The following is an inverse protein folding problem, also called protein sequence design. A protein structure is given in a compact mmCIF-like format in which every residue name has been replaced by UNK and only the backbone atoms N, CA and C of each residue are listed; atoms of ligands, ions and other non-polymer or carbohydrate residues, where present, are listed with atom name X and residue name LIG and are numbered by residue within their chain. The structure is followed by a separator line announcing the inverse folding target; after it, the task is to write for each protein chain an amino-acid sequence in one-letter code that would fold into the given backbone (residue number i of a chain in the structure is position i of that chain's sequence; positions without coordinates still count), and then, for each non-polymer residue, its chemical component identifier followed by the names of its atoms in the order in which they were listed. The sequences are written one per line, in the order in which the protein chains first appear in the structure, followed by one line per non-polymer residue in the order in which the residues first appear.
data_IF_010472292913
#
_entry.id   IF_010472292913
#
_cell.length_a   1.000
_cell.length_b   1.000
_cell.length_c   1.000
_cell.angle_alpha   90.00
_cell.angle_beta   90.00
_cell.angle_gamma   90.00
#
_symmetry.space_group_name_H-M   'P 1'
#
loop_
_entity.id
_entity.type
_entity.pdbx_description
1 polymer ?
#
# COMPACT_ATOMS: atom_id res chain seq x y z
N UNK A 1 6.14 51.11 -15.74
CA UNK A 1 4.02 50.80 -16.64
C UNK A 1 4.53 51.97 -17.93
N UNK A 2 4.44 51.05 -19.15
CA UNK A 2 4.41 51.30 -20.28
C UNK A 2 3.30 51.66 -20.58
N UNK A 3 2.95 53.05 -20.55
CA UNK A 3 1.99 53.67 -20.74
C UNK A 3 1.19 53.31 -22.71
N UNK A 4 0.77 51.93 -22.81
CA UNK A 4 0.63 51.02 -24.41
C UNK A 4 -0.15 52.57 -25.20
N UNK A 5 -1.24 52.82 -23.96
CA UNK A 5 -2.22 53.90 -24.68
C UNK A 5 -2.20 55.16 -24.74
N UNK A 6 -1.23 55.68 -24.06
CA UNK A 6 -0.52 57.12 -24.97
C UNK A 6 1.31 57.06 -25.45
N UNK A 7 1.08 55.54 -26.25
CA UNK A 7 2.56 55.64 -27.01
C UNK A 7 2.24 56.04 -28.53
N UNK A 8 3.11 56.84 -29.13
CA UNK A 8 2.96 57.06 -30.87
C UNK A 8 2.72 55.66 -31.27
N UNK A 9 3.95 54.67 -31.15
CA UNK A 9 3.68 53.29 -31.40
C UNK A 9 4.06 52.81 -30.24
N UNK A 10 3.99 51.07 -30.94
CA UNK A 10 3.81 50.42 -30.08
C UNK A 10 5.60 49.59 -29.78
N UNK A 11 6.74 50.08 -30.12
CA UNK A 11 8.16 50.35 -30.23
C UNK A 11 8.87 51.75 -29.77
N UNK A 12 7.65 52.57 -29.65
CA UNK A 12 8.48 54.04 -28.56
C UNK A 12 8.06 54.46 -27.13
N UNK A 13 8.66 54.30 -26.34
CA UNK A 13 8.67 54.80 -24.83
C UNK A 13 7.75 55.92 -24.73
N UNK A 14 6.69 55.84 -24.15
CA UNK A 14 5.90 57.05 -23.59
C UNK A 14 6.61 57.80 -23.09
N UNK A 15 7.57 57.93 -22.22
CA UNK A 15 8.42 58.58 -21.37
C UNK A 15 9.21 59.09 -22.12
N UNK A 16 10.10 58.56 -22.37
CA UNK A 16 11.61 59.18 -23.44
C UNK A 16 11.63 59.23 -24.45
N UNK A 17 10.66 58.64 -24.90
CA UNK A 17 10.39 58.75 -26.58
C UNK A 17 11.28 57.79 -27.43
N UNK A 18 12.46 57.00 -26.47
CA UNK A 18 13.03 55.85 -27.39
C UNK A 18 12.58 55.35 -28.27
N UNK A 19 12.80 54.32 -29.55
CA UNK A 19 12.88 53.42 -29.25
C UNK A 19 13.89 52.00 -28.55
N UNK A 20 12.29 51.53 -28.20
CA UNK A 20 12.61 50.41 -27.31
C UNK A 20 13.39 48.61 -27.91
N UNK A 21 13.54 49.40 -29.70
CA UNK A 21 14.16 48.41 -30.23
C UNK A 21 15.66 48.99 -30.40
N UNK A 22 16.23 49.91 -29.94
CA UNK A 22 17.58 50.35 -29.55
C UNK A 22 17.84 50.30 -27.83
N UNK A 23 17.15 49.89 -27.31
CA UNK A 23 17.58 49.29 -26.14
C UNK A 23 18.06 47.94 -25.72
N UNK A 24 19.58 47.83 -25.83
CA UNK A 24 19.86 46.53 -25.57
C UNK A 24 19.39 45.87 -24.26
N UNK A 25 18.54 45.07 -24.63
CA UNK A 25 17.69 44.67 -24.18
C UNK A 25 18.61 42.96 -23.14
N UNK A 26 18.73 42.66 -22.13
CA UNK A 26 19.66 41.72 -21.95
C UNK A 26 18.80 40.23 -22.12
N UNK A 27 19.00 39.88 -23.59
CA UNK A 27 18.51 38.46 -23.80
C UNK A 27 19.08 37.52 -23.25
N UNK A 28 18.31 36.74 -22.24
CA UNK A 28 18.47 35.67 -21.65
C UNK A 28 18.87 34.59 -22.46
N UNK A 29 20.21 33.91 -22.17
CA UNK A 29 21.07 33.15 -23.04
C UNK A 29 20.43 31.67 -22.08
N UNK A 30 19.03 30.59 -22.86
CA UNK A 30 18.40 29.70 -21.70
C UNK A 30 20.15 28.79 -21.69
N UNK A 31 19.54 27.78 -20.25
CA UNK A 31 20.57 27.01 -19.94
C UNK A 31 19.96 25.41 -20.15
N UNK A 32 18.75 25.82 -21.16
CA UNK A 32 17.96 24.75 -21.67
C UNK A 32 17.28 25.13 -22.43
N UNK A 33 17.48 25.26 -23.55
CA UNK A 33 16.54 26.31 -24.63
C UNK A 33 15.17 25.52 -24.95
N UNK A 34 15.03 23.64 -24.57
CA UNK A 34 13.84 22.74 -24.83
C UNK A 34 12.83 22.90 -23.58
N UNK A 35 13.48 23.20 -22.36
CA UNK A 35 12.45 23.28 -21.69
C UNK A 35 11.79 24.88 -21.56
N UNK A 36 12.52 25.95 -21.21
CA UNK A 36 12.24 27.09 -21.87
C UNK A 36 11.14 27.13 -22.72
N UNK A 37 11.31 26.96 -23.77
CA UNK A 37 10.72 26.41 -25.40
C UNK A 37 9.16 25.94 -24.93
N UNK A 38 9.35 25.05 -24.15
CA UNK A 38 8.11 24.24 -23.90
C UNK A 38 7.13 25.25 -23.17
N UNK A 39 7.52 25.72 -21.87
CA UNK A 39 6.75 26.52 -21.27
C UNK A 39 6.31 28.13 -21.88
N UNK A 40 6.94 28.48 -22.87
CA UNK A 40 6.83 29.70 -23.96
C UNK A 40 5.65 28.82 -24.73
N UNK A 41 5.81 27.81 -25.52
CA UNK A 41 4.92 27.20 -26.01
C UNK A 41 3.32 27.08 -25.56
N UNK A 42 3.39 26.85 -24.11
CA UNK A 42 1.68 26.81 -23.68
C UNK A 42 1.47 27.86 -23.68
N UNK A 43 2.02 29.30 -24.02
CA UNK A 43 0.50 30.66 -23.67
C UNK A 43 0.86 30.37 -25.36
N UNK A 44 1.46 30.16 -26.27
CA UNK A 44 1.55 30.34 -27.62
C UNK A 44 0.29 30.29 -28.67
N UNK A 45 -0.85 30.82 -28.73
CA UNK A 45 -2.05 29.96 -29.23
C UNK A 45 -1.60 30.05 -30.67
N UNK A 46 -0.81 30.36 -31.25
CA UNK A 46 0.05 30.09 -32.79
C UNK A 46 0.79 28.38 -32.69
N UNK A 47 1.03 28.70 -31.62
CA UNK A 47 1.84 27.18 -31.39
C UNK A 47 1.40 25.68 -31.95
N UNK A 48 -0.01 25.94 -32.12
CA UNK A 48 -0.37 24.30 -32.44
C UNK A 48 -0.08 23.51 -33.25
N UNK A 49 0.88 23.78 -34.10
CA UNK A 49 1.62 23.15 -35.01
C UNK A 49 3.05 22.84 -34.84
N UNK A 50 3.76 23.33 -33.35
CA UNK A 50 4.90 23.18 -33.02
C UNK A 50 5.52 22.72 -31.72
N UNK A 51 4.06 22.25 -31.41
CA UNK A 51 3.93 21.21 -29.90
C UNK A 51 5.75 20.13 -29.59
N UNK A 52 6.10 20.73 -28.66
CA UNK A 52 7.15 20.15 -27.66
C UNK A 52 6.19 19.40 -26.70
N UNK A 53 5.95 17.75 -27.10
CA UNK A 53 4.69 17.24 -26.56
C UNK A 53 5.74 16.54 -25.39
N UNK A 54 4.92 16.27 -24.45
CA UNK A 54 5.08 15.62 -23.39
C UNK A 54 5.53 13.90 -23.68
N UNK A 55 6.64 13.27 -23.23
CA UNK A 55 6.79 11.67 -23.37
C UNK A 55 5.18 11.18 -23.56
N UNK A 56 5.54 10.45 -24.85
CA UNK A 56 3.72 9.62 -24.98
C UNK A 56 3.72 8.44 -23.66
N UNK A 57 2.72 8.79 -22.99
CA UNK A 57 2.40 8.01 -21.90
C UNK A 57 2.81 8.03 -20.62
N UNK A 58 3.34 9.62 -20.58
CA UNK A 58 3.41 10.47 -19.44
C UNK A 58 1.83 10.66 -19.14
N UNK A 59 1.61 10.43 -17.48
CA UNK A 59 0.35 10.74 -16.84
C UNK A 59 0.16 12.35 -17.47
N UNK A 60 0.72 13.47 -17.45
CA UNK A 60 0.68 14.64 -18.13
C UNK A 60 -0.33 14.76 -19.30
N UNK A 61 -0.14 13.45 -20.19
CA UNK A 61 -0.35 13.61 -21.40
C UNK A 61 -1.96 14.20 -21.81
N UNK A 62 -2.92 14.24 -20.95
CA UNK A 62 -4.02 14.30 -20.48
C UNK A 62 -4.66 15.55 -19.88
N UNK A 63 -3.28 16.47 -19.70
CA UNK A 63 -4.04 17.77 -19.14
C UNK A 63 -3.94 18.74 -19.68
N UNK A 64 -5.17 19.36 -19.11
CA UNK A 64 -4.82 21.11 -20.61
C UNK A 64 -3.53 21.80 -20.56
N UNK A 65 -3.25 22.24 -21.71
CA UNK A 65 -2.29 23.66 -21.57
C UNK A 65 -2.02 24.71 -20.70
N UNK A 66 -3.26 25.02 -20.55
CA UNK A 66 -3.69 25.95 -19.28
C UNK A 66 -3.30 25.29 -17.99
N UNK A 67 -3.49 23.99 -17.44
CA UNK A 67 -3.01 23.50 -16.34
C UNK A 67 -2.09 23.12 -16.38
N UNK A 68 -0.85 22.71 -17.79
CA UNK A 68 0.43 22.34 -17.52
C UNK A 68 1.12 23.68 -17.57
N UNK A 69 0.82 24.74 -17.82
CA UNK A 69 1.45 26.19 -17.51
C UNK A 69 1.60 26.58 -16.18
N UNK A 70 0.12 26.76 -15.89
CA UNK A 70 -0.07 27.08 -14.32
C UNK A 70 0.77 26.12 -13.09
N UNK A 71 0.95 24.90 -13.57
CA UNK A 71 1.95 23.90 -12.80
C UNK A 71 3.15 24.37 -12.85
N UNK A 72 4.07 24.81 -14.42
CA UNK A 72 5.36 25.11 -14.31
C UNK A 72 5.63 26.51 -13.73
N UNK A 73 4.51 27.47 -13.60
CA UNK A 73 4.31 28.80 -12.93
C UNK A 73 4.77 28.61 -11.47
N UNK A 74 3.80 27.73 -10.94
CA UNK A 74 3.70 27.66 -9.49
C UNK A 74 5.15 26.48 -9.28
N UNK A 75 5.50 25.41 -9.99
CA UNK A 75 6.84 25.15 -9.36
C UNK A 75 8.18 26.22 -9.95
N UNK A 76 7.94 27.16 -11.03
CA UNK A 76 8.91 28.03 -10.35
C UNK A 76 9.32 29.05 -9.33
N UNK A 77 7.55 29.71 -9.10
CA UNK A 77 7.45 30.70 -8.40
C UNK A 77 7.95 30.03 -6.98
N UNK A 78 8.14 28.70 -6.46
CA UNK A 78 8.10 27.70 -5.38
C UNK A 78 9.76 28.02 -5.53
N UNK A 79 10.45 26.94 -6.28
CA UNK A 79 12.21 27.22 -6.73
C UNK A 79 12.53 28.95 -6.07
N UNK A 80 12.13 29.86 -6.68
CA UNK A 80 12.39 31.28 -6.59
C UNK A 80 12.28 31.52 -4.97
N UNK A 81 11.25 31.27 -4.41
CA UNK A 81 10.71 31.61 -2.75
C UNK A 81 12.14 30.62 -1.86
N UNK A 82 12.39 29.75 -2.32
CA UNK A 82 13.28 29.04 -1.68
C UNK A 82 14.61 29.55 -1.60
N UNK A 83 15.08 29.79 -3.51
CA UNK A 83 16.40 30.81 -3.33
C UNK A 83 16.76 32.00 -2.84
N UNK A 84 15.16 32.71 -2.94
CA UNK A 84 15.49 34.50 -2.49
C UNK A 84 13.96 34.33 -1.72
N UNK A 85 14.73 34.85 -0.44
CA UNK A 85 14.39 35.44 0.79
C UNK A 85 13.58 36.65 0.80
N UNK A 86 13.32 37.11 -0.85
CA UNK A 86 12.15 38.58 -0.97
C UNK A 86 11.30 37.76 -2.11
N UNK A 87 10.02 38.61 -1.95
CA UNK A 87 8.57 38.52 -2.65
C UNK A 87 9.20 39.24 -4.10
N UNK A 88 10.23 39.00 -4.82
CA UNK A 88 10.02 39.23 -5.96
C UNK A 88 8.64 38.89 -6.90
N UNK A 89 8.09 40.07 -7.35
CA UNK A 89 6.80 39.69 -8.01
C UNK A 89 6.82 38.79 -9.88
N UNK A 90 8.02 39.51 -10.42
CA UNK A 90 8.54 38.44 -11.62
C UNK A 90 9.48 37.65 -11.26
N UNK A 91 9.09 36.25 -12.17
CA UNK A 91 9.90 34.88 -12.26
C UNK A 91 10.92 34.71 -13.31
N UNK A 92 12.56 35.14 -12.64
CA UNK A 92 13.17 35.02 -13.51
C UNK A 92 13.45 33.65 -14.71
N UNK A 93 13.82 33.77 -15.83
CA UNK A 93 13.58 32.80 -16.68
C UNK A 93 14.43 31.33 -16.39
N UNK A 94 15.35 31.62 -15.77
CA UNK A 94 16.14 30.22 -15.37
C UNK A 94 15.10 29.59 -14.20
N UNK A 95 14.13 29.81 -13.66
CA UNK A 95 13.16 28.95 -12.54
C UNK A 95 12.28 28.41 -13.52
N UNK A 96 11.69 29.39 -14.58
CA UNK A 96 10.54 28.42 -15.55
C UNK A 96 11.57 27.38 -16.15
N UNK A 97 12.75 27.66 -16.37
CA UNK A 97 13.49 26.63 -17.39
C UNK A 97 13.34 25.22 -16.33
N UNK A 98 14.28 25.29 -15.18
CA UNK A 98 13.98 24.40 -13.66
C UNK A 98 12.53 23.67 -13.93
N UNK A 99 11.73 24.49 -14.52
CA UNK A 99 10.18 24.22 -13.82
C UNK A 99 9.64 23.13 -15.46
N UNK A 100 9.83 23.78 -16.74
CA UNK A 100 9.59 22.85 -17.80
C UNK A 100 10.39 22.16 -17.77
N UNK A 101 11.49 21.84 -17.24
CA UNK A 101 12.36 20.54 -17.64
C UNK A 101 11.94 19.86 -16.30
N UNK A 102 11.14 19.24 -15.75
CA UNK A 102 10.82 18.98 -14.27
C UNK A 102 9.67 18.24 -15.00
N UNK A 103 8.72 19.41 -15.29
CA UNK A 103 7.55 18.78 -16.44
C UNK A 103 7.74 17.86 -17.44
N UNK A 104 8.96 18.54 -18.18
CA UNK A 104 9.01 17.58 -19.76
C UNK A 104 9.16 16.14 -19.23
N UNK A 105 10.33 15.80 -17.97
CA UNK A 105 11.06 14.89 -17.20
C UNK A 105 9.93 13.92 -16.45
N UNK A 106 8.75 13.98 -16.26
CA UNK A 106 7.72 13.68 -15.88
C UNK A 106 7.65 12.27 -15.49
N UNK A 107 7.16 11.78 -14.61
CA UNK A 107 6.95 12.16 -12.89
C UNK A 107 8.55 12.02 -12.03
N UNK A 108 9.75 11.69 -12.86
CA UNK A 108 10.87 11.74 -12.29
C UNK A 108 11.54 13.02 -12.43
N UNK A 109 11.63 13.57 -13.42
CA UNK A 109 12.42 15.02 -13.22
C UNK A 109 11.67 15.82 -12.00
N UNK A 110 10.19 16.12 -11.81
CA UNK A 110 9.49 16.52 -10.50
C UNK A 110 10.14 16.28 -8.91
N UNK A 111 10.28 14.45 -8.81
CA UNK A 111 10.77 14.19 -7.81
C UNK A 111 11.68 14.37 -7.30
N UNK A 112 13.26 14.66 -8.28
CA UNK A 112 14.85 15.33 -8.61
C UNK A 112 14.76 16.47 -8.00
N UNK A 113 13.58 17.34 -8.61
CA UNK A 113 13.56 18.43 -8.51
C UNK A 113 13.10 19.04 -7.03
N UNK A 114 12.07 18.39 -6.15
CA UNK A 114 11.45 18.59 -4.62
C UNK A 114 12.90 17.79 -4.19
N UNK A 115 13.81 17.01 -4.41
CA UNK A 115 14.87 16.91 -3.43
C UNK A 115 15.65 17.73 -3.62
N UNK A 116 15.87 18.71 -4.60
CA UNK A 116 17.36 19.42 -4.47
C UNK A 116 16.72 20.74 -4.00
N UNK A 117 15.27 20.84 -4.10
CA UNK A 117 14.46 21.91 -3.71
C UNK A 117 14.34 22.27 -2.19
N UNK A 118 15.67 22.57 -1.42
CA UNK A 118 15.47 22.21 0.16
C UNK A 118 15.44 23.75 1.00
N UNK A 119 14.70 23.66 1.58
CA UNK A 119 14.36 25.10 2.16
C UNK A 119 15.66 25.68 3.57
N UNK A 120 16.62 26.39 3.57
CA UNK A 120 17.36 27.15 4.34
C UNK A 120 16.90 26.82 5.44
N UNK A 121 17.47 26.22 6.63
CA UNK A 121 16.82 26.36 8.08
C UNK A 121 18.08 27.17 8.66
N UNK A 122 16.97 28.32 9.27
CA UNK A 122 17.66 29.60 9.69
C UNK A 122 17.93 29.43 11.37
N UNK A 123 17.05 27.87 11.74
CA UNK A 123 17.41 27.91 13.18
C UNK A 123 17.86 26.46 13.46
N UNK A 124 18.67 26.05 14.32
CA UNK A 124 19.11 24.58 14.64
C UNK A 124 17.89 23.56 14.87
N UNK A 125 16.96 23.43 14.37
CA UNK A 125 16.09 22.36 15.12
C UNK A 125 15.90 22.63 13.38
N UNK A 126 15.03 20.91 13.56
CA UNK A 126 14.62 19.98 12.38
C UNK A 126 13.22 20.51 11.60
N UNK A 127 13.51 20.65 10.50
CA UNK A 127 11.93 21.51 9.62
C UNK A 127 11.32 20.79 9.74
N UNK A 128 9.99 20.61 9.75
CA UNK A 128 9.01 19.07 9.47
C UNK A 128 9.42 19.47 7.96
N UNK A 129 8.38 17.71 7.91
CA UNK A 129 8.61 16.97 6.34
C UNK A 129 7.97 18.41 5.17
N UNK A 130 7.43 18.92 5.18
CA UNK A 130 6.51 19.86 4.44
C UNK A 130 7.20 21.64 4.50
N UNK A 131 8.18 21.65 5.61
CA UNK A 131 8.77 22.80 5.41
C UNK A 131 10.04 22.41 4.77
N UNK A 132 10.65 21.77 5.39
CA UNK A 132 11.99 21.05 4.61
C UNK A 132 11.70 21.40 3.02
N UNK A 133 11.00 20.28 2.23
CA UNK A 133 10.85 20.79 0.76
C UNK A 133 9.95 21.29 0.31
N UNK A 134 9.62 22.84 -0.19
CA UNK A 134 8.40 23.49 0.04
C UNK A 134 7.95 22.98 -1.44
N UNK A 135 8.09 22.59 -2.50
CA UNK A 135 7.43 22.06 -3.73
C UNK A 135 6.72 20.61 -3.18
N UNK A 136 6.81 20.09 -1.76
CA UNK A 136 5.65 19.46 -1.28
C UNK A 136 4.19 20.26 -1.12
N UNK A 137 4.04 21.40 -1.10
CA UNK A 137 3.16 21.91 -0.62
C UNK A 137 2.24 22.37 -2.07
N UNK A 138 2.66 22.22 -3.11
CA UNK A 138 1.38 21.94 -4.44
C UNK A 138 0.50 20.82 -4.76
N UNK A 139 0.78 20.27 -3.78
CA UNK A 139 -0.36 19.28 -3.73
C UNK A 139 -1.44 19.79 -3.06
N UNK A 140 -1.38 21.02 -2.13
CA UNK A 140 -2.16 21.73 -1.77
C UNK A 140 -2.84 22.63 -2.27
N UNK A 141 -1.89 23.62 -3.77
CA UNK A 141 -2.21 24.81 -4.24
C UNK A 141 -3.79 24.57 -5.09
N UNK A 142 -4.70 25.96 -4.27
CA UNK A 142 -5.88 25.98 -4.92
C UNK A 142 -6.05 26.48 -6.40
N UNK A 143 -4.70 27.20 -6.65
CA UNK A 143 -4.68 27.57 -8.48
C UNK A 143 -4.27 26.25 -9.30
N UNK A 144 -3.90 25.38 -8.94
CA UNK A 144 -3.54 23.84 -9.59
C UNK A 144 -5.04 23.01 -9.77
N UNK A 145 -5.28 22.46 -10.80
CA UNK A 145 -6.52 21.90 -11.16
C UNK A 145 -6.38 20.34 -10.01
N UNK A 146 -7.62 19.74 -9.82
CA UNK A 146 -7.96 19.14 -9.13
C UNK A 146 -7.18 17.71 -9.20
N UNK A 147 -7.04 17.72 -10.82
CA UNK A 147 -6.65 15.98 -11.06
C UNK A 147 -4.72 16.49 -11.10
N UNK A 148 -3.99 17.65 -11.15
CA UNK A 148 -3.17 18.10 -11.18
C UNK A 148 -2.56 17.63 -9.70
N UNK A 149 -3.59 18.06 -8.57
CA UNK A 149 -2.93 18.24 -7.06
C UNK A 149 -3.32 16.16 -7.01
N UNK A 150 -4.07 16.01 -8.02
CA UNK A 150 -3.84 14.38 -7.38
C UNK A 150 -3.03 13.26 -7.54
N UNK A 151 -2.39 13.97 -8.62
CA UNK A 151 -1.28 13.29 -9.12
C UNK A 151 -0.20 13.31 -8.71
N UNK A 152 0.43 15.00 -8.21
CA UNK A 152 1.09 15.65 -7.16
C UNK A 152 1.37 14.39 -5.80
N UNK A 153 -0.10 14.61 -5.33
CA UNK A 153 -0.41 14.27 -4.10
C UNK A 153 0.42 12.27 -4.08
N UNK A 154 -0.44 11.55 -5.41
CA UNK A 154 0.01 10.40 -4.93
C UNK A 154 1.77 10.26 -5.36
N UNK A 155 2.32 11.09 -6.08
CA UNK A 155 3.75 10.91 -6.37
C UNK A 155 4.70 11.30 -4.74
N UNK A 156 4.27 12.21 -4.02
CA UNK A 156 4.78 12.31 -2.95
C UNK A 156 4.33 11.39 -1.83
N UNK A 157 3.06 10.96 -1.75
CA UNK A 157 2.81 9.75 -1.16
C UNK A 157 3.84 8.60 -1.00
N UNK A 158 4.01 8.29 -2.45
CA UNK A 158 4.89 6.84 -2.91
C UNK A 158 6.05 7.46 -2.62
N UNK A 159 6.69 8.86 -2.40
CA UNK A 159 8.03 9.41 -2.06
C UNK A 159 8.40 9.12 -1.06
N UNK A 160 7.27 10.05 -0.42
CA UNK A 160 7.51 9.69 1.54
C UNK A 160 7.24 7.79 1.93
N UNK A 161 6.63 7.52 1.34
CA UNK A 161 6.65 6.07 1.89
C UNK A 161 8.27 5.46 1.82
N UNK A 162 8.95 5.56 0.42
CA UNK A 162 10.09 4.83 0.17
C UNK A 162 11.11 6.12 1.02
N UNK A 163 11.38 6.98 1.21
CA UNK A 163 12.20 8.05 1.80
C UNK A 163 12.24 7.38 3.96
N UNK A 164 10.94 7.06 3.87
CA UNK A 164 10.19 6.31 5.36
C UNK A 164 11.60 5.01 5.27
N UNK A 165 11.38 4.37 4.86
CA UNK A 165 12.47 3.43 4.45
C UNK A 165 13.85 3.22 4.40
N UNK A 166 14.29 3.63 3.28
CA UNK A 166 16.02 3.94 2.62
C UNK A 166 16.71 4.70 4.06
N UNK A 167 16.46 5.38 5.25
CA UNK A 167 17.53 5.62 6.12
C UNK A 167 17.70 4.75 7.00
N UNK A 168 17.27 3.51 6.99
CA UNK A 168 17.67 2.23 7.88
C UNK A 168 18.71 2.07 7.57
N UNK A 169 19.77 2.23 6.57
CA UNK A 169 20.90 1.44 6.44
C UNK A 169 22.19 1.75 6.75
N UNK A 170 22.29 3.23 7.27
CA UNK A 170 23.34 3.76 7.91
C UNK A 170 23.82 4.04 9.00
N UNK A 171 22.65 3.61 10.03
CA UNK A 171 22.54 4.20 11.40
C UNK A 171 23.63 2.94 12.03
N UNK A 172 24.81 3.21 13.06
CA UNK A 172 25.28 2.20 13.61
C UNK A 172 24.82 1.53 15.04
N UNK A 173 24.88 1.01 15.24
CA UNK A 173 24.27 0.47 16.71
C UNK A 173 25.13 0.98 17.78
N UNK A 174 24.34 1.87 18.86
CA UNK A 174 24.77 1.16 20.56
C UNK A 174 24.14 1.20 21.51
N UNK A 175 24.39 0.81 22.43
CA UNK A 175 23.58 0.29 23.43
C UNK A 175 23.17 0.93 24.26
N UNK A 176 21.56 0.69 24.86
CA UNK A 176 20.69 1.77 25.64
C UNK A 176 20.33 1.35 27.38
N UNK A 177 19.97 2.45 27.81
CA UNK A 177 19.56 2.50 29.20
C UNK A 177 17.55 2.19 28.94
N UNK A 178 17.25 1.95 30.11
CA UNK A 178 15.86 1.60 30.12
C UNK A 178 14.91 3.08 30.29
N UNK A 179 13.45 2.71 29.36
CA UNK A 179 11.98 3.01 29.47
C UNK A 179 11.00 2.44 29.15
N UNK A 180 9.90 2.53 30.03
CA UNK A 180 8.87 2.27 30.33
C UNK A 180 7.68 1.98 29.08
N UNK A 181 6.73 1.00 29.49
CA UNK A 181 5.44 0.04 28.85
C UNK A 181 4.50 0.90 28.54
N UNK A 182 4.43 1.61 27.50
CA UNK A 182 2.96 1.78 26.77
C UNK A 182 2.25 0.96 26.13
N UNK A 183 0.83 0.86 26.81
CA UNK A 183 -0.41 0.18 25.65
C UNK A 183 -0.11 0.14 24.58
N UNK A 184 -1.03 -1.51 23.71
CA UNK A 184 -0.93 -1.63 22.27
C UNK A 184 -2.40 -0.88 22.20
N UNK A 185 -1.97 0.12 20.97
CA UNK A 185 -2.74 1.43 20.26
C UNK A 185 -3.99 0.59 19.64
N UNK A 186 -5.54 1.00 19.59
CA UNK A 186 -6.09 0.37 18.17
C UNK A 186 -5.34 0.95 17.07
N UNK A 187 -5.44 0.30 16.09
CA UNK A 187 -5.28 0.64 14.34
C UNK A 187 -5.05 2.21 14.01
N UNK A 188 -3.81 2.71 14.33
CA UNK A 188 -3.84 4.24 13.95
C UNK A 188 -3.76 4.26 12.54
N UNK A 189 -4.45 5.46 12.81
CA UNK A 189 -4.88 6.37 11.02
C UNK A 189 -3.39 6.16 10.70
N UNK A 190 -3.62 5.24 9.13
CA UNK A 190 -2.64 5.29 8.51
C UNK A 190 -1.21 5.81 8.27
N UNK A 191 -1.99 7.23 7.93
CA UNK A 191 -1.35 8.47 7.76
C UNK A 191 -0.31 9.17 9.19
N UNK A 192 -1.11 8.94 10.20
CA UNK A 192 -0.43 9.01 11.58
C UNK A 192 0.45 8.35 12.04
N UNK A 193 0.53 6.98 12.07
CA UNK A 193 1.20 5.61 11.66
C UNK A 193 2.90 6.22 10.98
N UNK A 194 2.27 6.41 9.79
CA UNK A 194 3.54 6.95 8.52
C UNK A 194 4.11 8.57 9.02
N UNK A 195 3.19 8.94 9.70
CA UNK A 195 3.81 10.26 10.09
C UNK A 195 4.48 10.16 11.59
N UNK A 196 4.02 9.36 12.52
CA UNK A 196 5.37 9.03 13.96
C UNK A 196 6.16 8.13 13.77
N UNK A 197 6.38 7.17 12.86
CA UNK A 197 7.65 6.84 12.49
C UNK A 197 9.00 8.10 11.60
N UNK A 198 8.56 8.76 11.01
CA UNK A 198 9.22 10.05 10.43
C UNK A 198 9.42 10.90 11.60
N UNK A 199 8.54 11.24 12.01
CA UNK A 199 8.75 12.27 13.78
C UNK A 199 9.78 11.46 14.97
N UNK A 200 9.06 10.33 15.00
CA UNK A 200 10.14 9.29 16.23
C UNK A 200 11.55 9.33 15.52
N UNK A 201 11.73 9.40 14.73
CA UNK A 201 13.25 9.44 14.24
C UNK A 201 14.53 10.76 13.71
N UNK A 202 13.79 11.94 14.91
CA UNK A 202 14.13 13.18 14.92
C UNK A 202 14.89 12.98 16.24
N UNK A 203 14.02 12.06 17.31
CA UNK A 203 14.68 11.77 18.33
C UNK A 203 15.61 10.45 18.72
N UNK A 204 17.12 10.78 19.31
CA UNK A 204 17.53 10.06 19.72
C UNK A 204 17.10 9.16 20.62
N UNK A 205 17.82 7.87 19.97
CA UNK A 205 17.96 6.36 20.61
C UNK A 205 16.48 5.78 20.83
N UNK A 206 15.83 4.19 20.34
CA UNK A 206 15.09 3.06 20.76
C UNK A 206 15.52 1.90 20.24
N UNK A 207 16.41 0.98 20.96
CA UNK A 207 16.23 -0.16 20.84
C UNK A 207 15.05 -1.21 21.67
N UNK A 208 15.04 -2.41 21.11
CA UNK A 208 14.18 -3.73 21.31
C UNK A 208 12.71 -3.82 21.09
N UNK A 209 12.20 -2.62 21.40
CA UNK A 209 10.77 -2.45 21.62
C UNK A 209 10.22 -1.83 20.03
N UNK A 210 11.35 -1.31 19.41
CA UNK A 210 11.13 -0.89 18.25
C UNK A 210 11.06 -1.75 16.85
N UNK A 211 11.36 -3.34 17.07
CA UNK A 211 10.62 -4.49 16.09
C UNK A 211 9.91 -5.02 16.17
N UNK A 212 8.94 -4.74 17.75
CA UNK A 212 7.49 -4.67 17.77
C UNK A 212 6.66 -3.60 17.36
N UNK A 213 6.99 -2.30 17.43
CA UNK A 213 6.30 -1.11 17.09
C UNK A 213 6.79 -0.87 15.38
N UNK A 214 7.79 -1.39 14.70
CA UNK A 214 7.96 -1.47 13.60
C UNK A 214 7.22 -2.53 12.56
N UNK A 215 6.86 -3.44 13.58
CA UNK A 215 6.28 -4.58 12.59
C UNK A 215 4.91 -4.02 12.13
N UNK A 216 4.22 -3.74 13.22
CA UNK A 216 2.77 -3.21 13.61
C UNK A 216 2.75 -1.76 12.58
N UNK A 217 3.34 -1.22 12.56
CA UNK A 217 3.80 0.13 11.51
C UNK A 217 4.12 -0.14 10.05
N UNK A 218 5.43 -1.54 9.82
CA UNK A 218 5.47 -1.58 8.65
C UNK A 218 3.81 -2.62 8.02
N UNK A 219 3.17 -3.24 8.96
CA UNK A 219 2.04 -3.34 7.85
C UNK A 219 1.15 -2.71 8.24
N UNK A 220 1.47 -1.33 8.66
CA UNK A 220 0.11 -0.17 8.63
C UNK A 220 0.30 0.47 7.31
N UNK A 221 1.72 0.79 6.81
CA UNK A 221 2.07 1.47 5.78
C UNK A 221 1.73 0.56 4.53
N UNK A 222 1.98 -0.98 4.67
CA UNK A 222 1.77 -1.95 3.54
C UNK A 222 0.44 -2.23 3.26
N UNK A 223 -0.28 -2.22 4.11
CA UNK A 223 -1.77 -1.42 4.02
C UNK A 223 -2.14 -0.68 3.19
N UNK A 224 -1.34 0.44 3.22
CA UNK A 224 -1.66 2.03 2.62
C UNK A 224 -1.07 2.15 1.38
N UNK A 225 -0.71 0.81 1.00
CA UNK A 225 -0.26 1.04 -0.64
C UNK A 225 -1.21 0.32 -1.39
N UNK A 226 -1.45 0.92 -2.43
CA UNK A 226 -3.17 0.99 -3.03
C UNK A 226 -2.56 -0.62 -4.05
N UNK A 227 -1.54 -1.00 -4.55
CA UNK A 227 -1.44 -2.10 -4.73
C UNK A 227 -1.13 -3.21 -3.87
N UNK A 228 -1.15 -3.26 -2.59
CA UNK A 228 -0.95 -4.60 -1.90
C UNK A 228 -2.10 -4.72 -1.88
N UNK A 229 -3.25 -3.50 -1.07
CA UNK A 229 -4.72 -3.70 -0.81
C UNK A 229 -5.68 -4.24 -2.26
N UNK A 230 -5.19 -4.03 -3.64
CA UNK A 230 -5.76 -4.26 -4.77
C UNK A 230 -5.50 -5.55 -4.92
N UNK A 231 -4.08 -6.51 -4.83
CA UNK A 231 -3.17 -7.25 -4.83
C UNK A 231 -4.33 -8.54 -3.42
N UNK A 232 -4.06 -8.27 -2.19
CA UNK A 232 -4.91 -9.06 -1.30
C UNK A 232 -6.28 -8.91 -1.48
N UNK A 233 -7.05 -8.13 -2.26
CA UNK A 233 -8.72 -8.46 -2.24
C UNK A 233 -8.37 -9.24 -3.88
N UNK A 234 -7.98 -8.97 -4.38
CA UNK A 234 -7.88 -9.86 -5.96
C UNK A 234 -7.47 -11.53 -5.58
N UNK A 235 -6.30 -11.72 -4.66
CA UNK A 235 -5.92 -13.14 -3.95
C UNK A 235 -6.59 -13.39 -3.11
N UNK A 236 -7.10 -12.68 -2.47
CA UNK A 236 -8.14 -13.36 -1.04
C UNK A 236 -7.82 -13.48 -0.12
N UNK A 237 -6.02 -12.69 0.35
CA UNK A 237 -5.37 -13.08 1.30
C UNK A 237 -5.31 -12.05 2.11
N UNK A 238 -5.47 -12.14 3.88
CA UNK A 238 -4.93 -10.94 4.59
C UNK A 238 -3.63 -10.25 4.32
N UNK A 239 -3.56 -9.28 4.71
CA UNK A 239 -2.38 -8.54 4.23
C UNK A 239 -1.19 -8.58 4.79
N UNK A 240 -1.17 -9.27 6.25
CA UNK A 240 -0.12 -10.40 6.42
C UNK A 240 0.79 -11.02 6.18
N UNK A 241 -0.56 -11.89 5.16
CA UNK A 241 -0.18 -12.96 4.87
C UNK A 241 0.58 -12.87 2.90
N UNK A 242 0.00 -11.63 2.67
CA UNK A 242 0.21 -10.78 1.24
C UNK A 242 1.72 -9.88 1.40
N UNK A 243 2.29 -9.93 2.88
CA UNK A 243 3.61 -9.35 3.20
C UNK A 243 4.39 -10.77 3.36
N UNK A 244 4.06 -12.05 3.81
CA UNK A 244 4.71 -13.06 3.60
C UNK A 244 5.29 -13.64 2.73
N UNK A 245 4.26 -13.80 0.80
CA UNK A 245 4.43 -14.17 -0.15
C UNK A 245 5.08 -13.43 -0.92
N UNK A 246 5.31 -11.78 -0.36
CA UNK A 246 6.27 -11.06 -0.53
C UNK A 246 7.73 -11.63 -0.76
N UNK A 247 7.61 -11.19 1.15
CA UNK A 247 8.80 -11.88 1.24
C UNK A 247 9.78 -12.91 1.05
N UNK A 248 8.66 -13.74 0.44
CA UNK A 248 9.33 -15.59 0.15
C UNK A 248 9.46 -15.43 -1.38
N UNK A 249 9.08 -14.32 -2.13
CA UNK A 249 9.88 -14.15 -3.40
C UNK A 249 8.38 -14.99 -4.41
N UNK A 250 7.57 -15.03 -3.87
CA UNK A 250 5.97 -15.32 -4.85
C UNK A 250 5.08 -14.44 -5.07
N UNK A 251 5.61 -12.83 -4.89
CA UNK A 251 4.63 -12.16 -5.23
C UNK A 251 5.40 -10.73 -6.01
N UNK A 252 6.07 -11.39 -7.39
CA UNK A 252 7.13 -10.43 -7.85
C UNK A 252 6.21 -8.98 -8.25
N UNK A 253 4.77 -9.05 -8.52
CA UNK A 253 3.78 -7.87 -9.34
C UNK A 253 4.07 -6.60 -7.97
N UNK A 254 4.19 -6.98 -7.26
CA UNK A 254 4.31 -5.62 -5.40
C UNK A 254 5.53 -5.20 -6.12
N UNK A 255 6.53 -5.56 -6.30
CA UNK A 255 7.87 -5.36 -6.26
C UNK A 255 7.70 -3.72 -6.18
N UNK A 256 7.46 -3.17 -7.53
CA UNK A 256 7.61 -2.06 -8.01
C UNK A 256 6.64 -0.87 -7.11
N UNK A 257 6.05 -1.37 -6.73
CA UNK A 257 4.96 -0.63 -5.78
C UNK A 257 6.07 -0.75 -4.19
N UNK A 258 6.69 -1.78 -3.78
CA UNK A 258 7.29 -2.35 -2.23
C UNK A 258 8.86 -2.38 -2.04
N UNK A 259 9.54 -2.16 -3.55
CA UNK A 259 10.58 -1.82 -3.55
C UNK A 259 11.02 -0.45 -2.71
N UNK A 260 10.74 0.50 -2.55
CA UNK A 260 10.73 1.40 -1.36
C UNK A 260 9.92 1.12 -0.07
N UNK A 261 9.94 -0.02 0.24
CA UNK A 261 9.21 -0.27 1.71
C UNK A 261 10.34 -1.64 2.39
N UNK A 262 11.13 -2.56 1.61
CA UNK A 262 12.08 -3.00 2.33
C UNK A 262 13.28 -4.21 1.11
N UNK A 263 13.62 -4.87 1.60
CA UNK A 263 14.55 -5.50 0.82
C UNK A 263 13.47 -6.10 -0.25
N UNK A 264 14.53 -6.16 -1.75
CA UNK A 264 14.03 -6.52 -2.39
C UNK A 264 14.14 -8.59 -2.36
N UNK A 265 13.36 -9.33 -2.05
CA UNK A 265 12.99 -11.00 -2.33
C UNK A 265 13.84 -11.32 -3.71
N UNK A 266 14.25 -12.39 -3.30
CA UNK A 266 14.79 -12.61 -4.55
C UNK A 266 13.48 -13.61 -4.95
N UNK A 267 13.28 -13.38 -6.68
CA UNK A 267 11.92 -14.08 -6.74
C UNK A 267 11.98 -15.10 -7.25
N UNK A 268 10.97 -16.06 -6.85
CA UNK A 268 10.81 -17.53 -7.42
C UNK A 268 10.11 -18.27 -8.52
N UNK A 269 9.13 -17.20 -9.03
CA UNK A 269 8.45 -17.56 -10.07
C UNK A 269 8.59 -16.16 -11.10
N UNK A 270 9.01 -16.34 -12.52
CA UNK A 270 8.77 -15.90 -13.56
C UNK A 270 7.14 -15.33 -14.22
N UNK A 271 6.72 -13.58 -13.98
CA UNK A 271 5.78 -13.01 -14.73
C UNK A 271 4.96 -13.17 -13.16
N UNK A 272 3.69 -12.93 -12.98
CA UNK A 272 2.82 -12.48 -11.84
C UNK A 272 2.48 -13.41 -11.22
N UNK A 273 1.90 -13.74 -9.92
CA UNK A 273 1.01 -14.94 -9.43
C UNK A 273 -0.03 -15.70 -9.66
N UNK A 274 -0.75 -14.74 -9.92
CA UNK A 274 -2.03 -14.87 -10.50
C UNK A 274 -2.51 -15.55 -11.94
N UNK A 275 -0.98 -15.08 -12.99
CA UNK A 275 -0.65 -16.32 -14.44
C UNK A 275 -0.79 -17.25 -13.59
N UNK A 276 0.32 -17.73 -12.84
CA UNK A 276 1.15 -18.90 -13.06
C UNK A 276 -0.62 -19.78 -12.00
N UNK A 277 -0.98 -19.15 -11.15
CA UNK A 277 -1.71 -20.07 -10.85
C UNK A 277 -3.07 -20.23 -11.83
N UNK A 278 -3.11 -19.46 -12.42
CA UNK A 278 -4.20 -19.91 -13.73
C UNK A 278 -4.14 -20.49 -14.58
N UNK A 279 -2.47 -20.95 -15.15
CA UNK A 279 -2.26 -22.26 -15.37
C UNK A 279 -2.27 -23.31 -14.61
N UNK A 280 -1.54 -23.60 -13.54
CA UNK A 280 -1.98 -24.54 -12.52
C UNK A 280 -2.99 -25.26 -12.63
N UNK A 281 -4.50 -24.02 -11.89
CA UNK A 281 -5.90 -24.86 -11.59
C UNK A 281 -6.43 -25.60 -12.72
N UNK A 282 -6.75 -26.32 -12.21
CA UNK A 282 -8.26 -27.29 -13.28
C UNK A 282 -9.46 -26.67 -13.78
N UNK A 283 -9.67 -26.74 -14.36
CA UNK A 283 -11.17 -25.63 -14.65
C UNK A 283 -12.25 -27.15 -13.52
N UNK A 284 -13.15 -26.70 -13.11
CA UNK A 284 -14.99 -27.03 -12.62
C UNK A 284 -14.47 -27.36 -11.21
N UNK A 285 -15.23 -28.34 -10.66
CA UNK A 285 -15.49 -28.55 -9.35
C UNK A 285 -15.13 -30.67 -9.16
N UNK A 286 -13.41 -30.79 -8.69
CA UNK A 286 -13.45 -32.16 -8.58
C UNK A 286 -14.52 -33.02 -7.43
N UNK A 287 -14.74 -34.12 -7.67
CA UNK A 287 -15.53 -34.71 -6.77
C UNK A 287 -15.35 -34.96 -5.33
N UNK A 288 -16.21 -34.23 -4.43
CA UNK A 288 -15.94 -34.47 -3.51
C UNK A 288 -14.91 -32.84 -2.92
N UNK A 289 -14.53 -32.34 -3.50
CA UNK A 289 -13.95 -31.11 -3.42
C UNK A 289 -14.53 -30.25 -2.62
N UNK A 290 -13.41 -29.57 -1.46
CA UNK A 290 -14.05 -28.39 -1.07
C UNK A 290 -13.66 -27.17 -0.99
N UNK A 291 -14.07 -25.87 -0.39
CA UNK A 291 -12.77 -25.17 -0.70
C UNK A 291 -11.77 -24.71 0.04
N UNK A 292 -10.51 -24.79 -0.86
CA UNK A 292 -9.23 -24.68 -0.28
C UNK A 292 -9.22 -23.67 1.21
N UNK A 293 -9.24 -22.87 1.09
CA UNK A 293 -9.76 -21.56 2.31
C UNK A 293 -10.31 -22.24 3.53
N UNK A 294 -11.37 -22.48 3.72
CA UNK A 294 -12.25 -23.79 4.06
C UNK A 294 -11.49 -25.13 4.93
N UNK A 295 -10.78 -25.73 4.15
CA UNK A 295 -10.41 -26.83 4.10
C UNK A 295 -9.14 -26.42 5.23
N UNK A 296 -7.87 -25.36 4.65
CA UNK A 296 -7.07 -25.03 5.39
C UNK A 296 -7.23 -24.82 6.64
N UNK A 297 -8.43 -23.87 6.92
CA UNK A 297 -8.97 -23.57 7.90
C UNK A 297 -9.27 -24.31 9.16
N UNK A 298 -10.25 -25.45 8.44
CA UNK A 298 -10.49 -26.65 9.73
C UNK A 298 -9.25 -27.40 10.12
N UNK A 299 -8.26 -27.27 8.82
CA UNK A 299 -6.76 -28.47 9.25
C UNK A 299 -5.68 -27.72 10.11
N UNK A 300 -5.91 -26.28 9.96
CA UNK A 300 -4.94 -25.42 10.94
C UNK A 300 -5.42 -24.88 11.89
N UNK A 301 -5.89 -25.45 13.34
CA UNK A 301 -6.34 -24.54 14.13
C UNK A 301 -5.49 -23.12 14.53
N UNK A 302 -4.24 -23.81 14.56
CA UNK A 302 -3.00 -22.71 15.13
C UNK A 302 -2.72 -21.71 13.90
N UNK A 303 -3.26 -21.34 12.64
CA UNK A 303 -2.88 -20.53 11.73
C UNK A 303 -1.63 -20.68 11.56
N UNK A 304 -0.52 -21.81 11.51
CA UNK A 304 0.68 -21.42 11.56
C UNK A 304 1.28 -21.56 10.06
N UNK A 305 0.38 -22.17 9.34
CA UNK A 305 0.49 -22.90 7.79
C UNK A 305 0.80 -22.20 6.87
N UNK A 306 1.53 -21.62 6.22
CA UNK A 306 1.86 -20.42 5.21
C UNK A 306 0.92 -20.74 4.21
N UNK A 307 0.42 -19.52 3.32
CA UNK A 307 -0.20 -19.48 2.06
C UNK A 307 1.61 -19.70 0.62
N UNK A 308 2.71 -19.36 1.63
CA UNK A 308 3.33 -19.60 0.09
C UNK A 308 3.59 -20.98 0.11
N UNK A 309 3.69 -21.72 1.31
CA UNK A 309 3.64 -23.54 1.40
C UNK A 309 3.07 -24.18 0.32
N UNK A 310 1.42 -23.55 0.41
CA UNK A 310 0.59 -24.17 -0.30
C UNK A 310 0.28 -23.58 -1.63
N UNK A 311 0.36 -22.48 -1.82
CA UNK A 311 0.98 -22.17 -3.48
C UNK A 311 1.62 -22.59 -3.84
N UNK A 312 3.54 -22.50 -3.28
CA UNK A 312 3.91 -23.43 -3.96
C UNK A 312 3.91 -24.98 -4.72
N UNK A 313 2.79 -25.64 -3.05
CA UNK A 313 2.67 -27.09 -3.80
C UNK A 313 1.76 -27.24 -4.42
N UNK A 314 0.92 -26.39 -4.91
CA UNK A 314 0.02 -25.90 -6.05
C UNK A 314 0.69 -25.94 -7.37
N UNK A 315 2.21 -24.81 -7.23
CA UNK A 315 2.49 -24.80 -8.77
C UNK A 315 3.47 -25.67 -9.20
N UNK A 316 4.07 -26.54 -8.23
CA UNK A 316 4.81 -27.69 -8.20
C UNK A 316 4.33 -28.86 -8.47
N UNK A 317 2.25 -28.48 -8.95
CA UNK A 317 1.92 -29.86 -9.28
C UNK A 317 1.48 -30.88 -8.24
N UNK A 318 1.56 -30.40 -6.65
CA UNK A 318 2.11 -31.58 -5.75
C UNK A 318 0.40 -31.58 -4.85
N UNK A 319 -0.04 -30.32 -5.18
CA UNK A 319 -1.44 -30.29 -4.58
C UNK A 319 -2.53 -29.75 -5.93
N UNK A 320 -3.22 -30.86 -6.51
CA UNK A 320 -4.03 -30.56 -7.14
C UNK A 320 -5.27 -29.70 -6.50
N UNK A 321 -5.38 -28.90 -7.68
CA UNK A 321 -6.57 -27.84 -7.13
C UNK A 321 -7.77 -27.63 -8.25
N UNK A 322 -8.75 -27.39 -7.93
CA UNK A 322 -9.95 -26.88 -8.88
C UNK A 322 -10.54 -25.20 -8.89
N UNK A 323 -11.06 -24.86 -10.01
CA UNK A 323 -11.30 -23.68 -9.83
C UNK A 323 -12.67 -23.68 -9.84
N UNK A 324 -13.45 -23.28 -8.75
CA UNK A 324 -15.08 -23.37 -8.64
C UNK A 324 -15.62 -22.12 -9.43
N UNK A 325 -16.81 -21.40 -9.23
CA UNK A 325 -17.73 -20.34 -9.77
C UNK A 325 -16.48 -19.29 -9.60
N UNK A 326 -16.46 -17.47 -9.65
CA UNK A 326 -15.60 -16.45 -9.25
C UNK A 326 -16.58 -16.29 -8.29
N UNK A 327 -15.73 -15.74 -7.06
CA UNK A 327 -15.88 -15.66 -5.92
C UNK A 327 -15.43 -13.49 -5.46
N UNK A 328 -16.57 -12.93 -4.80
CA UNK A 328 -16.27 -12.03 -4.36
C UNK A 328 -15.19 -11.82 -3.40
N UNK A 329 -14.37 -12.94 -3.40
CA UNK A 329 -13.44 -12.95 -1.88
C UNK A 329 -12.30 -13.02 -2.17
N UNK A 330 -11.99 -13.32 -3.62
CA UNK A 330 -10.67 -13.36 -4.08
C UNK A 330 -10.44 -14.60 -5.10
N UNK A 331 -8.90 -14.94 -5.59
CA UNK A 331 -8.72 -16.30 -5.97
C UNK A 331 -8.84 -17.09 -5.27
N UNK A 332 -8.02 -17.35 -3.85
CA UNK A 332 -7.87 -18.34 -3.20
C UNK A 332 -9.13 -18.79 -2.97
N UNK A 333 -10.44 -17.99 -2.65
CA UNK A 333 -11.57 -18.71 -1.70
C UNK A 333 -12.57 -19.10 -3.34
N UNK A 334 -11.66 -19.19 -4.40
CA UNK A 334 -12.32 -19.54 -5.62
C UNK A 334 -11.71 -21.10 -6.05
N UNK A 335 -10.54 -21.44 -5.21
CA UNK A 335 -9.63 -22.90 -5.15
C UNK A 335 -10.47 -24.04 -4.08
N UNK A 336 -10.67 -25.31 -5.02
CA UNK A 336 -11.18 -26.18 -4.07
C UNK A 336 -10.20 -27.30 -4.32
N UNK A 337 -10.35 -28.57 -3.23
CA UNK A 337 -9.22 -29.67 -2.85
C UNK A 337 -9.64 -30.39 -2.52
N UNK A 338 -9.31 -31.81 -2.76
CA UNK A 338 -10.00 -32.95 -2.13
C UNK A 338 -8.51 -34.22 -1.79
N UNK A 339 -7.41 -33.46 -2.10
CA UNK A 339 -6.41 -34.35 -1.45
C UNK A 339 -5.99 -33.72 0.11
N UNK A 340 -6.89 -33.83 0.77
CA UNK A 340 -6.56 -33.47 2.61
C UNK A 340 -5.50 -33.64 2.76
N UNK A 341 -5.26 -35.16 2.75
CA UNK A 341 -3.90 -35.34 3.29
C UNK A 341 -2.68 -34.69 3.40
N UNK A 342 -2.28 -34.47 1.64
CA UNK A 342 -1.62 -33.69 0.89
C UNK A 342 -1.50 -32.51 1.93
N UNK A 343 -2.67 -31.75 1.52
CA UNK A 343 -2.77 -30.45 2.09
C UNK A 343 -2.22 -30.30 3.86
N UNK A 344 -3.12 -31.58 4.56
CA UNK A 344 -1.92 -31.80 5.94
C UNK A 344 -0.74 -31.72 6.13
N UNK A 345 -0.11 -32.91 5.49
CA UNK A 345 1.19 -32.35 4.75
C UNK A 345 2.09 -31.39 5.06
N UNK A 346 1.82 -30.17 3.93
CA UNK A 346 2.02 -29.37 3.45
C UNK A 346 1.66 -27.95 4.51
N UNK A 347 0.84 -27.70 5.03
CA UNK A 347 0.29 -27.03 6.56
C UNK A 347 1.75 -27.13 7.43
N UNK A 348 1.30 -28.47 8.02
CA UNK A 348 2.94 -29.18 8.95
C UNK A 348 4.18 -28.77 8.82
N UNK A 349 4.58 -28.63 7.72
CA UNK A 349 6.18 -28.66 7.00
C UNK A 349 6.41 -27.53 7.37
N UNK A 350 6.01 -26.22 8.00
CA UNK A 350 6.41 -24.81 8.28
C UNK A 350 6.36 -24.68 9.66
N UNK A 351 7.29 -23.52 10.22
CA UNK A 351 7.50 -23.53 11.61
C UNK A 351 6.81 -22.01 12.08
N UNK A 352 5.81 -22.22 12.18
CA UNK A 352 5.30 -20.40 12.82
C UNK A 352 5.82 -19.45 12.79
N UNK A 353 5.58 -18.57 11.84
CA UNK A 353 6.42 -17.27 11.83
C UNK A 353 5.71 -16.43 12.97
N UNK A 354 6.57 -16.10 13.93
CA UNK A 354 5.94 -15.24 14.79
C UNK A 354 5.63 -13.59 14.27
N UNK A 355 6.56 -13.12 13.21
CA UNK A 355 5.89 -11.93 12.46
C UNK A 355 5.30 -11.21 12.43
N UNK A 356 4.19 -12.38 11.79
CA UNK A 356 3.15 -12.19 11.17
C UNK A 356 1.43 -12.49 12.14
N UNK A 357 2.15 -13.26 13.21
CA UNK A 357 1.27 -13.47 14.33
C UNK A 357 0.43 -12.54 15.05
N UNK A 358 1.25 -11.82 15.39
CA UNK A 358 0.86 -10.55 16.36
C UNK A 358 0.26 -9.08 15.92
N UNK A 359 0.10 -9.47 14.38
CA UNK A 359 0.48 -8.39 13.72
C UNK A 359 -1.84 -7.98 13.51
N UNK A 360 -2.04 -6.89 14.13
CA UNK A 360 -3.67 -6.36 13.80
C UNK A 360 -4.20 -6.83 13.05
N UNK A 361 -5.43 -7.43 13.09
CA UNK A 361 -5.72 -7.80 11.61
C UNK A 361 -7.83 -7.03 11.71
N UNK A 362 -7.91 -6.64 10.30
CA UNK A 362 -9.61 -6.18 9.99
C UNK A 362 -10.46 -7.26 9.91
N UNK A 363 -11.56 -6.71 9.99
CA UNK A 363 -12.82 -7.53 10.05
C UNK A 363 -12.90 -8.28 8.59
N UNK A 364 -12.18 -7.52 7.72
CA UNK A 364 -12.16 -7.94 5.84
C UNK A 364 -11.11 -8.91 5.70
N UNK A 365 -9.87 -8.65 6.91
CA UNK A 365 -8.81 -10.01 6.97
C UNK A 365 -9.30 -11.51 7.65
N UNK A 366 -10.18 -11.00 8.62
CA UNK A 366 -10.55 -11.94 9.19
C UNK A 366 -11.89 -13.11 8.56
N UNK A 367 -12.58 -11.92 7.50
CA UNK A 367 -12.98 -12.26 6.91
C UNK A 367 -12.65 -13.94 5.80
N UNK A 368 -11.58 -13.32 5.18
CA UNK A 368 -10.47 -13.66 4.42
C UNK A 368 -10.18 -15.38 5.02
N UNK A 369 -9.64 -15.31 6.10
CA UNK A 369 -9.18 -16.18 6.86
C UNK A 369 -9.87 -17.38 6.94
N UNK A 370 -11.61 -17.02 7.52
CA UNK A 370 -12.36 -18.25 7.55
C UNK A 370 -12.93 -18.27 6.58
N UNK A 371 -12.70 -17.77 5.35
CA UNK A 371 -14.08 -17.92 4.30
C UNK A 371 -15.44 -17.86 4.42
N UNK A 372 -15.58 -16.53 5.08
CA UNK A 372 -16.94 -15.99 5.42
C UNK A 372 -17.17 -14.69 5.04
N UNK A 373 -18.00 -14.01 5.50
CA UNK A 373 -18.70 -12.81 4.93
C UNK A 373 -18.15 -11.58 6.12
N UNK A 374 -18.35 -10.70 6.12
CA UNK A 374 -17.72 -9.66 6.71
C UNK A 374 -18.55 -9.23 7.92
N UNK A 375 -20.24 -9.63 8.39
CA UNK A 375 -20.65 -9.48 9.20
C UNK A 375 -20.31 -11.02 10.01
N UNK A 376 -20.10 -12.59 9.32
CA UNK A 376 -19.94 -13.11 10.17
C UNK A 376 -18.64 -12.91 11.03
N UNK A 377 -17.54 -12.24 10.69
CA UNK A 377 -16.16 -11.87 10.77
C UNK A 377 -16.00 -10.79 12.10
N UNK A 378 -17.66 -9.88 11.68
CA UNK A 378 -17.81 -8.72 13.02
C UNK A 378 -18.76 -9.82 13.58
N UNK A 379 -19.26 -10.72 13.78
CA UNK A 379 -19.87 -10.91 14.75
C UNK A 379 -19.00 -12.06 15.74
N UNK A 380 -18.13 -12.29 15.05
CA UNK A 380 -16.72 -12.75 15.91
C UNK A 380 -16.10 -12.33 16.64
N UNK A 381 -15.73 -10.94 16.47
CA UNK A 381 -15.35 -10.00 17.52
C UNK A 381 -16.06 -9.68 18.58
N UNK A 382 -17.26 -9.16 18.36
CA UNK A 382 -18.60 -8.80 18.59
C UNK A 382 -18.65 -9.77 20.02
N UNK A 383 -18.71 -10.98 19.95
CA UNK A 383 -18.87 -11.96 20.97
C UNK A 383 -17.80 -11.97 22.55
N UNK A 384 -17.09 -10.84 21.70
CA UNK A 384 -16.01 -10.47 23.13
C UNK A 384 -15.08 -11.38 23.54
N UNK A 385 -14.56 -12.12 22.65
CA UNK A 385 -14.00 -14.06 23.18
C UNK A 385 -12.41 -13.87 22.64
N UNK A 386 -12.23 -12.55 21.96
CA UNK A 386 -10.81 -12.06 21.45
C UNK A 386 -10.81 -10.38 22.28
N UNK A 387 -10.17 -10.34 23.93
CA UNK A 387 -9.88 -9.47 23.74
C UNK A 387 -9.29 -8.08 23.14
N UNK A 388 -9.32 -7.15 23.52
CA UNK A 388 -7.78 -6.07 23.02
C UNK A 388 -7.87 -6.33 21.20
N UNK A 389 -7.10 -5.55 20.70
CA UNK A 389 -6.88 -6.00 19.35
C UNK A 389 -6.74 -7.21 18.59
N UNK A 390 -7.08 -7.25 17.53
CA UNK A 390 -7.43 -8.85 17.00
C UNK A 390 -6.26 -8.86 16.31
N UNK A 391 -5.88 -9.93 16.16
CA UNK A 391 -4.71 -10.70 15.62
C UNK A 391 -4.84 -11.91 15.20
N UNK A 392 -3.59 -12.36 14.34
CA UNK A 392 -3.77 -13.93 13.80
C UNK A 392 -3.63 -14.56 14.82
N UNK A 393 -2.73 -14.45 15.98
CA UNK A 393 -2.52 -15.32 17.21
C UNK A 393 -3.45 -15.38 18.00
N UNK A 394 -4.65 -13.81 18.53
CA UNK A 394 -5.62 -14.32 19.44
C UNK A 394 -6.44 -14.87 18.98
N UNK A 395 -6.50 -15.23 17.27
CA UNK A 395 -7.24 -16.28 16.55
C UNK A 395 -7.33 -17.00 16.81
N UNK A 396 -5.77 -17.64 16.69
CA UNK A 396 -5.45 -19.16 16.99
C UNK A 396 -5.98 -19.76 18.49
N UNK A 397 -5.61 -18.53 19.35
CA UNK A 397 -6.04 -19.02 21.05
C UNK A 397 -6.87 -19.24 20.94
N UNK A 398 -7.94 -18.17 20.39
CA UNK A 398 -9.34 -18.71 20.70
C UNK A 398 -9.94 -19.82 20.21
N UNK A 399 -9.63 -20.05 18.99
CA UNK A 399 -9.67 -21.17 18.12
C UNK A 399 -8.83 -22.62 19.08
N UNK A 400 -8.41 -23.01 19.88
CA UNK A 400 -7.49 -23.91 20.84
C UNK A 400 -9.04 -24.39 21.38
N UNK A 401 -9.47 -23.03 22.19
CA UNK A 401 -10.68 -23.76 23.09
C UNK A 401 -11.73 -23.93 22.49
N UNK A 402 -12.23 -23.30 21.35
CA UNK A 402 -13.70 -22.99 20.83
C UNK A 402 -13.14 -23.51 19.26
N UNK A 403 -14.48 -24.01 18.56
CA UNK A 403 -14.53 -24.80 17.47
C UNK A 403 -15.54 -23.81 16.90
N UNK A 404 -15.41 -23.48 15.29
CA UNK A 404 -16.89 -22.80 14.43
C UNK A 404 -17.78 -24.47 14.07
N UNK A 405 -19.39 -23.93 14.12
CA UNK A 405 -20.60 -25.11 13.39
C UNK A 405 -19.88 -24.85 11.91
N UNK A 406 -19.31 -24.16 11.46
CA UNK A 406 -19.08 -23.79 9.82
C UNK A 406 -17.67 -24.82 9.58
N UNK A 407 -16.42 -24.94 10.69
CA UNK A 407 -15.78 -25.32 10.58
C UNK A 407 -15.55 -26.85 10.89
N UNK A 408 -16.65 -27.43 11.86
CA UNK A 408 -17.12 -28.33 11.83
C UNK A 408 -17.66 -29.19 11.08
N UNK A 409 -18.53 -28.33 10.33
CA UNK A 409 -19.38 -29.31 9.09
C UNK A 409 -18.32 -29.42 8.24
N UNK A 410 -16.62 -28.52 7.77
CA UNK A 410 -15.95 -28.70 7.11
C UNK A 410 -15.24 -30.16 7.32
N UNK A 411 -14.93 -30.45 8.67
CA UNK A 411 -14.15 -31.51 9.23
C UNK A 411 -14.71 -32.59 9.15
N UNK A 412 -16.13 -32.67 9.01
CA UNK A 412 -17.11 -33.34 8.99
C UNK A 412 -16.61 -34.26 7.20
N UNK A 413 -16.98 -33.18 6.24
CA UNK A 413 -16.80 -33.22 5.14
C UNK A 413 -15.67 -33.93 4.76
N UNK A 414 -14.35 -33.76 5.44
CA UNK A 414 -13.32 -34.25 5.09
C UNK A 414 -12.80 -35.30 5.67
N UNK A 415 -13.67 -35.49 6.62
CA UNK A 415 -14.07 -37.42 7.43
C UNK A 415 -14.61 -37.88 6.04
N UNK A 416 -15.52 -37.82 5.47
CA UNK A 416 -16.72 -38.36 4.18
C UNK A 416 -17.72 -38.52 5.27
N UNK A 417 -17.59 -37.86 6.16
CA UNK A 417 -18.99 -38.33 7.34
C UNK A 417 -19.82 -36.69 7.45
N UNK A 418 -20.13 -36.35 6.62
CA UNK A 418 -21.33 -35.26 6.20
C UNK A 418 -22.45 -34.50 7.61
N UNK A 419 -22.59 -34.36 8.43
CA UNK A 419 -23.09 -34.21 9.96
C UNK A 419 -24.23 -33.22 9.60
N UNK A 420 -25.64 -34.35 8.82
CA UNK A 420 -27.14 -33.60 9.12
C UNK A 420 -27.53 -32.96 10.20
N UNK A 421 -27.81 -31.95 10.39
CA UNK A 421 -27.97 -31.45 11.58
C UNK A 421 -27.53 -31.29 12.84
N UNK A 422 -26.02 -31.24 12.42
CA UNK A 422 -25.09 -30.50 13.46
C UNK A 422 -25.66 -30.32 14.86
N UNK A 423 -26.26 -28.98 14.56
CA UNK A 423 -26.39 -27.87 16.06
C UNK A 423 -27.53 -28.93 16.64
N UNK A 424 -28.34 -29.29 16.23
CA UNK A 424 -29.80 -30.26 17.05
C UNK A 424 -28.40 -31.41 17.51
N UNK A 425 -27.32 -31.88 17.03
CA UNK A 425 -26.99 -33.46 17.73
C UNK A 425 -25.92 -32.47 18.77
N UNK A 426 -25.14 -31.44 18.78
CA UNK A 426 -24.32 -31.10 19.42
C UNK A 426 -25.47 -30.28 20.80
N UNK A 427 -26.26 -29.74 20.51
CA UNK A 427 -27.25 -29.25 21.20
C UNK A 427 -28.22 -30.11 22.22
N UNK A 428 -28.80 -31.42 21.71
CA UNK A 428 -28.96 -32.25 22.44
C UNK A 428 -27.89 -32.82 23.08
N UNK A 429 -26.65 -32.85 23.18
CA UNK A 429 -25.48 -33.74 24.03
C UNK A 429 -24.97 -32.35 25.32
N UNK A 430 -25.55 -31.57 25.15
CA UNK A 430 -25.39 -30.56 25.55
C UNK A 430 -23.83 -29.58 25.90
N UNK A 431 -23.24 -29.39 24.92
CA UNK A 431 -22.20 -29.07 24.67
C UNK A 431 -22.49 -27.89 24.75
N UNK A 432 -21.23 -27.62 25.52
CA UNK A 432 -21.32 -25.94 25.68
C UNK A 432 -20.78 -24.97 24.94
N UNK A 433 -21.38 -24.00 24.54
CA UNK A 433 -21.67 -23.13 23.39
C UNK A 433 -22.00 -21.40 23.60
N UNK A 434 -21.99 -20.76 22.87
CA UNK A 434 -21.64 -19.16 22.71
C UNK A 434 -21.78 -18.85 22.08
N UNK A 435 -23.00 -18.28 21.35
CA UNK A 435 -23.49 -17.68 20.04
C UNK A 435 -23.27 -16.01 20.22
N UNK A 436 -23.16 -15.69 19.28
CA UNK A 436 -23.07 -14.27 18.66
C UNK A 436 -23.26 -13.61 17.15
N UNK A 437 -24.92 -13.16 16.86
CA UNK A 437 -25.03 -13.04 15.67
C UNK A 437 -25.37 -14.62 15.17
N UNK A 438 -25.09 -14.54 14.13
CA UNK A 438 -25.45 -15.97 13.29
C UNK A 438 -24.48 -16.65 13.13
N UNK A 439 -23.31 -16.51 14.16
CA UNK A 439 -22.08 -17.36 14.37
C UNK A 439 -22.43 -18.07 16.17
N UNK A 440 -22.36 -19.50 15.91
CA UNK A 440 -22.17 -20.27 16.96
C UNK A 440 -20.97 -20.99 17.52
N UNK A 441 -20.31 -21.17 18.46
CA UNK A 441 -19.06 -21.66 18.85
C UNK A 441 -18.89 -22.37 19.70
N UNK A 442 -18.70 -23.72 19.88
CA UNK A 442 -18.62 -24.71 20.71
C UNK A 442 -17.23 -25.06 21.13
N UNK A 443 -17.55 -25.60 22.56
CA UNK A 443 -15.98 -26.08 23.08
C UNK A 443 -15.66 -26.84 22.28
N UNK A 444 -14.05 -26.63 22.11
CA UNK A 444 -13.73 -27.80 20.64
C UNK A 444 -13.27 -28.97 21.24
N UNK A 445 -12.89 -29.40 22.51
CA UNK A 445 -12.64 -30.95 22.41
C UNK A 445 -13.67 -31.48 22.93
N UNK A 446 -14.94 -31.08 23.81
CA UNK A 446 -15.75 -32.09 23.51
C UNK A 446 -16.85 -32.67 22.00
N UNK A 447 -16.55 -31.01 21.47
CA UNK A 447 -17.13 -31.07 19.97
C UNK A 447 -16.83 -32.08 19.04
N UNK A 448 -15.39 -31.76 18.98
CA UNK A 448 -14.74 -32.61 18.06
C UNK A 448 -14.74 -34.19 18.74
N UNK A 449 -15.03 -34.44 20.22
CA UNK A 449 -14.45 -36.01 20.71
C UNK A 449 -16.09 -36.58 20.56
N UNK A 450 -17.33 -35.78 20.68
CA UNK A 450 -18.37 -36.43 20.27
C UNK A 450 -19.13 -37.16 18.93
N UNK A 451 -18.33 -36.04 18.14
CA UNK A 451 -18.70 -36.17 16.76
C UNK A 451 -17.80 -36.92 15.97
N UNK A 452 -16.46 -37.49 16.81
CA UNK A 452 -15.60 -38.67 16.39
C UNK A 452 -14.48 -38.06 15.13
N UNK A 453 -14.43 -36.98 15.19
CA UNK A 453 -13.44 -35.90 14.39
C UNK A 453 -12.05 -35.71 14.68
N UNK A 454 -11.61 -37.45 16.08
CA UNK A 454 -9.95 -36.88 16.40
C UNK A 454 -8.85 -36.81 14.98
N UNK A 455 -9.72 -38.09 14.26
CA UNK A 455 -8.51 -38.17 13.12
C UNK A 455 -8.35 -37.61 11.90
N UNK A 456 -9.38 -36.31 11.76
CA UNK A 456 -8.89 -35.14 10.99
C UNK A 456 -8.26 -33.93 11.47
#
# INVERSE_FOLDING_TARGET
MLGWDYACDSWICDQCTSDLRNVPEHIYEPGDDKALDFVSFLLDPESANRKISLSSGTELSNESEGDLFQLAVRIAQTCQRVEFSRHETSIKPHHLERAGRAVLDWPRGFMELVDETIAKSSNSGELGWFKCKPLRRLQFDPTLSVTIRSRIKALLDCARRTEAVRHRDLAPLKTPETAATEEPSRLKHPRAALLKLIKERGGKGVDAWAASWHRETTMTAFRDVYDVRRFSETIGLPVPEVWRLYQSGWAPELASAITGLGRNPDFKIKGGLTTNLAEAVRPGMGRGALSLVSSRFALDPSLDGSWSSILQAILDGRLEVWRGSRSKRGLIAELFVNDFRCLRSVIGGEAPNAEVRNVPISHSEVSMIIDRTRSVAANIIRAGLMPGVSTIGKFAELRKSWVFSFELNTLAAIACRPIATLYRKLQNAEIKRTTSGDVTFWQRDQAISYLGLHSV
#
